data_IF_199046373320
#
_entry.id   IF_199046373320
#
_cell.length_a   1.000
_cell.length_b   1.000
_cell.length_c   1.000
_cell.angle_alpha   90.00
_cell.angle_beta   90.00
_cell.angle_gamma   90.00
#
_symmetry.space_group_name_H-M   'P 1'
#
loop_
_entity.id
_entity.type
_entity.pdbx_description
1 polymer ?
#
# COMPACT_ATOMS: atom_id res chain seq x y z
N UNK A 1 -18.54 -10.26 17.55
CA UNK A 1 -18.25 -11.59 17.74
C UNK A 1 -17.75 -12.10 19.80
N UNK A 2 -18.53 -12.99 20.36
CA UNK A 2 -18.12 -13.43 21.77
C UNK A 2 -16.27 -12.94 21.90
N UNK A 3 -15.62 -12.63 22.67
CA UNK A 3 -14.13 -12.34 22.36
C UNK A 3 -14.10 -14.34 22.94
N UNK A 4 -13.05 -15.06 22.57
CA UNK A 4 -12.53 -15.72 22.42
C UNK A 4 -12.45 -16.60 24.05
N UNK A 5 -13.43 -16.89 24.31
CA UNK A 5 -12.91 -17.61 25.57
C UNK A 5 -11.83 -18.83 25.91
N UNK A 6 -10.55 -17.78 25.93
CA UNK A 6 -9.34 -19.23 25.53
C UNK A 6 -9.63 -19.37 26.91
N UNK A 7 -9.56 -21.32 27.19
CA UNK A 7 -8.62 -22.03 27.95
C UNK A 7 -7.68 -21.80 28.52
N UNK A 8 -7.30 -22.11 29.95
CA UNK A 8 -6.14 -21.69 30.62
C UNK A 8 -4.84 -22.13 29.82
N UNK A 9 -5.50 -23.50 29.15
CA UNK A 9 -4.11 -23.85 28.45
C UNK A 9 -3.71 -23.32 26.88
N UNK A 10 -4.62 -22.58 26.24
CA UNK A 10 -4.94 -21.46 25.09
C UNK A 10 -4.20 -20.43 25.47
N UNK A 11 -4.54 -19.56 26.85
CA UNK A 11 -3.65 -18.29 27.26
C UNK A 11 -2.19 -18.58 27.18
N UNK A 12 -1.80 -19.61 28.38
CA UNK A 12 -0.63 -20.38 28.31
C UNK A 12 0.28 -20.34 26.93
N UNK A 13 -0.19 -20.85 25.87
CA UNK A 13 0.22 -21.17 24.50
C UNK A 13 0.45 -19.66 24.01
N UNK A 14 -0.25 -19.10 23.98
CA UNK A 14 -0.43 -17.42 23.36
C UNK A 14 0.80 -16.62 24.24
N UNK A 15 0.69 -16.67 25.54
CA UNK A 15 1.89 -16.25 25.91
C UNK A 15 2.95 -16.65 25.62
N UNK A 16 3.26 -18.39 25.51
CA UNK A 16 4.82 -18.34 24.82
C UNK A 16 4.98 -18.51 23.83
N UNK A 17 3.98 -18.07 22.85
CA UNK A 17 4.19 -17.58 21.39
C UNK A 17 4.44 -16.26 21.44
N UNK A 18 3.93 -15.44 22.34
CA UNK A 18 4.48 -13.91 22.51
C UNK A 18 5.81 -13.95 22.79
N UNK A 19 6.47 -14.77 24.05
CA UNK A 19 7.76 -15.07 24.19
C UNK A 19 8.82 -15.46 23.43
N UNK A 20 7.94 -15.99 22.37
CA UNK A 20 9.38 -16.85 20.99
C UNK A 20 9.11 -15.71 19.99
N UNK A 21 8.66 -14.45 20.19
CA UNK A 21 8.49 -13.12 19.08
C UNK A 21 7.64 -13.80 18.31
N UNK A 22 6.62 -14.17 18.36
CA UNK A 22 5.93 -15.16 17.34
C UNK A 22 4.31 -13.94 17.47
N UNK A 23 4.23 -13.21 17.22
CA UNK A 23 3.05 -11.87 17.28
C UNK A 23 2.11 -12.46 16.24
N UNK A 24 1.98 -13.40 15.47
CA UNK A 24 0.95 -13.54 14.60
C UNK A 24 -0.71 -14.17 15.51
N UNK A 25 -1.29 -13.99 14.99
CA UNK A 25 -2.62 -14.52 15.48
C UNK A 25 -2.95 -14.02 17.10
N UNK A 26 -2.97 -12.74 17.30
CA UNK A 26 -3.26 -12.06 18.51
C UNK A 26 -4.29 -11.67 18.63
N UNK A 27 -5.23 -11.87 19.69
CA UNK A 27 -6.05 -11.34 20.06
C UNK A 27 -6.50 -9.71 19.41
N UNK A 28 -7.55 -9.29 19.28
CA UNK A 28 -7.71 -8.07 19.02
C UNK A 28 -7.79 -7.61 20.14
N UNK A 29 -7.24 -6.44 20.71
CA UNK A 29 -7.18 -5.62 22.11
C UNK A 29 -8.42 -4.47 21.64
N UNK A 30 -9.11 -4.84 22.96
CA UNK A 30 -10.52 -3.77 23.29
C UNK A 30 -9.26 -2.18 23.39
N UNK A 31 -9.46 -1.65 22.24
CA UNK A 31 -8.88 -0.11 22.00
C UNK A 31 -10.10 0.62 22.05
N UNK A 32 -9.00 2.05 22.30
CA UNK A 32 -10.51 3.05 22.23
C UNK A 32 -10.23 4.17 21.03
N UNK A 33 -9.37 3.64 20.50
CA UNK A 33 -8.34 4.28 19.36
C UNK A 33 -8.97 4.24 17.78
N UNK A 34 -9.57 5.22 17.11
CA UNK A 34 -9.68 5.27 15.67
C UNK A 34 -8.55 6.17 15.02
N UNK A 35 -8.31 5.63 13.54
CA UNK A 35 -7.17 5.90 13.02
C UNK A 35 -7.55 5.97 11.77
N UNK A 36 -7.96 7.41 11.32
CA UNK A 36 -8.31 7.74 9.90
C UNK A 36 -8.31 9.23 9.74
N UNK A 37 -8.27 10.22 8.62
CA UNK A 37 -7.82 11.15 8.11
C UNK A 37 -9.19 12.22 8.15
N UNK A 38 -9.07 13.68 8.05
CA UNK A 38 -8.52 14.82 9.23
C UNK A 38 -9.68 15.65 8.86
N UNK A 39 -10.09 16.12 10.33
CA UNK A 39 -10.41 17.25 10.70
C UNK A 39 -10.37 17.50 12.37
N UNK A 40 -10.61 18.64 13.23
CA UNK A 40 -10.67 19.10 14.41
C UNK A 40 -11.86 18.52 14.83
N UNK A 41 -12.84 19.03 13.93
CA UNK A 41 -13.91 18.10 14.34
C UNK A 41 -14.38 16.72 14.43
N UNK A 42 -13.39 15.61 13.94
CA UNK A 42 -13.40 14.47 14.16
C UNK A 42 -13.04 13.94 15.24
N UNK A 43 -11.74 14.82 16.08
CA UNK A 43 -11.60 14.55 17.13
C UNK A 43 -12.08 14.91 18.62
N UNK A 44 -12.80 15.87 17.51
CA UNK A 44 -14.33 16.77 18.76
C UNK A 44 -15.57 15.74 19.28
N UNK A 45 -15.63 15.01 18.06
CA UNK A 45 -17.00 14.47 18.27
C UNK A 45 -16.33 12.96 18.64
N UNK A 46 -15.45 11.94 18.15
CA UNK A 46 -15.29 10.90 18.30
C UNK A 46 -14.89 10.84 20.45
N UNK A 47 -14.20 12.31 20.88
CA UNK A 47 -14.10 12.16 21.94
C UNK A 47 -15.56 12.61 22.96
N UNK A 48 -16.44 13.48 22.24
CA UNK A 48 -17.39 13.64 23.07
C UNK A 48 -18.66 12.85 22.98
N UNK A 49 -18.77 12.41 21.92
CA UNK A 49 -19.99 11.66 21.23
C UNK A 49 -19.80 10.05 21.96
N UNK A 50 -18.62 9.50 22.29
CA UNK A 50 -17.82 8.03 22.01
C UNK A 50 -17.04 8.01 23.01
N UNK A 51 -16.08 9.03 23.23
CA UNK A 51 -14.78 8.84 24.47
C UNK A 51 -13.48 8.40 23.50
N UNK A 52 -13.87 8.21 22.46
CA UNK A 52 -12.31 7.46 21.55
C UNK A 52 -11.70 8.12 21.60
N UNK A 53 -10.52 8.44 21.04
CA UNK A 53 -9.26 8.74 20.56
C UNK A 53 -9.04 8.64 18.96
N UNK A 54 -9.08 9.85 18.05
CA UNK A 54 -9.20 9.66 17.11
C UNK A 54 -7.77 9.82 16.69
N UNK A 55 -6.75 9.20 15.47
CA UNK A 55 -5.40 9.24 14.92
C UNK A 55 -5.95 9.08 13.92
N UNK A 56 -4.94 9.51 13.12
CA UNK A 56 -4.98 9.95 11.75
C UNK A 56 -3.25 9.01 11.40
N UNK A 57 -3.66 7.90 10.09
CA UNK A 57 -2.22 7.86 10.23
C UNK A 57 -2.13 7.87 8.51
N UNK A 58 -1.43 8.39 8.02
CA UNK A 58 -1.04 8.18 6.50
C UNK A 58 0.17 7.53 6.50
N UNK A 59 0.09 6.71 5.28
CA UNK A 59 0.84 5.61 5.41
C UNK A 59 2.21 6.14 4.23
N UNK A 60 2.36 7.43 3.80
CA UNK A 60 3.29 8.54 3.01
C UNK A 60 3.90 9.32 3.49
N UNK A 61 3.19 9.86 4.99
CA UNK A 61 3.79 10.66 5.35
C UNK A 61 5.13 9.75 6.59
N UNK A 62 6.27 10.88 7.17
CA UNK A 62 6.95 10.37 7.97
C UNK A 62 7.72 9.53 6.89
N UNK A 63 7.90 8.45 5.93
CA UNK A 63 9.05 7.69 5.90
C UNK A 63 10.07 8.46 5.72
N UNK A 64 11.40 8.45 6.20
CA UNK A 64 12.19 8.60 6.37
C UNK A 64 13.11 8.05 5.62
N UNK A 65 14.23 9.06 5.02
CA UNK A 65 15.19 8.38 4.05
C UNK A 65 15.75 7.30 4.10
N UNK A 66 16.26 7.24 5.47
CA UNK A 66 16.13 5.78 5.80
C UNK A 66 15.83 4.44 5.87
N UNK A 67 14.42 4.32 5.46
CA UNK A 67 13.70 3.61 4.83
C UNK A 67 13.61 3.42 3.21
N UNK A 68 14.00 4.54 2.72
CA UNK A 68 14.19 4.07 1.37
C UNK A 68 15.46 3.62 1.15
N UNK A 69 16.62 3.98 1.83
CA UNK A 69 18.13 3.41 1.78
C UNK A 69 17.87 1.70 1.68
N UNK A 70 17.36 1.29 3.17
CA UNK A 70 16.35 -0.45 3.40
C UNK A 70 15.43 -1.04 2.90
N UNK A 71 15.16 -0.45 1.85
CA UNK A 71 13.78 -0.70 1.26
C UNK A 71 12.53 -0.93 1.79
N UNK A 72 12.55 -0.63 3.01
CA UNK A 72 11.80 -0.71 4.13
C UNK A 72 10.12 -0.08 3.98
N UNK A 73 10.28 0.83 3.33
CA UNK A 73 8.88 1.90 3.27
C UNK A 73 7.61 1.05 3.11
N UNK A 74 7.53 -0.10 1.58
CA UNK A 74 6.44 -1.13 1.17
C UNK A 74 5.94 -1.25 2.84
N UNK A 75 7.06 -2.10 3.33
CA UNK A 75 6.69 -2.81 4.51
C UNK A 75 6.34 -2.73 5.63
N UNK A 76 7.10 -1.54 6.02
CA UNK A 76 6.19 -0.14 7.00
C UNK A 76 5.05 -0.33 6.57
N UNK A 77 4.56 -0.16 5.58
CA UNK A 77 3.28 0.57 5.52
C UNK A 77 2.35 -0.69 5.40
N UNK A 78 2.49 -2.17 4.94
CA UNK A 78 2.14 -2.62 5.21
C UNK A 78 1.94 -3.23 6.91
N UNK A 79 2.57 -2.90 7.63
CA UNK A 79 3.01 -3.49 9.26
C UNK A 79 1.76 -2.28 9.99
N UNK A 80 1.61 -0.95 9.36
CA UNK A 80 1.09 -0.01 10.33
C UNK A 80 -0.56 -0.37 9.15
N UNK A 81 -0.59 -0.84 8.96
CA UNK A 81 -1.95 -1.20 7.63
C UNK A 81 -2.80 -2.67 8.98
N UNK A 82 -1.66 -3.52 9.24
CA UNK A 82 -2.21 -4.35 10.48
C UNK A 82 -1.80 -4.22 11.88
N UNK A 83 -1.64 -3.02 11.71
CA UNK A 83 -1.39 -1.84 13.23
C UNK A 83 -3.52 -1.83 13.41
N UNK A 84 -3.11 -0.62 12.38
CA UNK A 84 -4.57 -0.20 12.01
C UNK A 84 -6.02 -1.02 12.10
N UNK A 85 -5.97 -2.51 11.64
CA UNK A 85 -6.59 -3.76 11.94
C UNK A 85 -6.66 -3.94 12.84
N UNK A 86 -5.52 -4.07 14.06
CA UNK A 86 -5.44 -4.58 15.01
C UNK A 86 -6.25 -3.64 16.37
N UNK A 87 -5.93 -2.24 15.78
CA UNK A 87 -6.20 -1.25 17.38
C UNK A 87 -7.09 -0.73 17.08
N UNK A 88 -8.27 -0.28 15.80
CA UNK A 88 -8.91 0.28 15.62
C UNK A 88 -10.64 -0.37 16.10
N UNK A 89 -11.04 0.14 16.55
CA UNK A 89 -12.60 0.41 16.90
C UNK A 89 -13.57 0.32 15.92
N UNK A 90 -13.34 1.56 14.86
CA UNK A 90 -14.12 1.59 13.95
C UNK A 90 -13.32 1.31 12.32
N UNK A 91 -13.41 2.48 11.72
CA UNK A 91 -13.18 2.28 9.67
C UNK A 91 -11.41 2.54 10.75
N UNK A 92 -11.28 1.80 9.53
CA UNK A 92 -9.44 1.41 9.86
C UNK A 92 -8.66 1.77 8.57
N UNK A 93 -9.52 1.78 7.22
CA UNK A 93 -8.95 1.90 6.10
C UNK A 93 -10.10 2.95 4.78
N UNK A 94 -9.08 3.78 4.22
CA UNK A 94 -9.97 4.50 3.09
C UNK A 94 -8.56 4.88 2.57
N UNK A 95 -9.37 4.39 1.04
CA UNK A 95 -8.84 4.21 -0.23
C UNK A 95 -9.21 5.44 -1.13
N UNK A 96 -8.53 5.72 -1.93
CA UNK A 96 -8.44 6.80 -2.81
C UNK A 96 -8.02 6.28 -4.22
N UNK A 97 -8.99 5.15 -5.16
CA UNK A 97 -8.57 4.77 -6.44
C UNK A 97 -8.75 6.03 -7.33
N UNK A 98 -7.50 6.29 -8.46
CA UNK A 98 -7.66 7.12 -9.17
C UNK A 98 -7.69 6.07 -10.29
N UNK A 99 -7.00 6.93 -11.84
CA UNK A 99 -6.44 6.42 -12.98
C UNK A 99 -4.89 6.28 -13.00
N UNK A 100 -4.32 6.16 -11.70
CA UNK A 100 -3.25 5.78 -11.65
C UNK A 100 -3.26 4.85 -10.81
N UNK A 101 -2.02 3.22 -11.39
CA UNK A 101 -1.88 2.11 -10.62
C UNK A 101 -0.56 2.56 -9.96
N UNK A 102 0.60 3.48 -9.86
CA UNK A 102 1.32 4.05 -9.37
C UNK A 102 2.66 3.18 -9.36
N UNK A 103 3.27 3.19 -8.30
CA UNK A 103 4.90 3.10 -7.96
C UNK A 103 4.66 1.06 -7.88
N UNK A 104 5.18 0.53 -8.36
CA UNK A 104 5.83 -0.93 -8.17
C UNK A 104 6.92 -1.35 -7.76
N UNK A 105 7.39 -1.60 -6.40
CA UNK A 105 8.68 -1.53 -5.78
C UNK A 105 9.20 -2.70 -6.87
N UNK A 106 10.99 -2.57 -6.33
CA UNK A 106 11.55 -4.00 -6.72
C UNK A 106 11.29 -4.81 -5.26
N UNK A 107 11.24 -6.16 -5.41
CA UNK A 107 10.87 -7.15 -4.25
C UNK A 107 12.25 -6.73 -3.68
N UNK A 108 12.10 -6.95 -2.07
CA UNK A 108 13.45 -6.66 -1.10
C UNK A 108 14.11 -8.20 -0.92
N UNK A 109 12.95 -9.24 -1.01
CA UNK A 109 13.06 -10.71 -0.88
C UNK A 109 12.59 -11.39 -1.99
N UNK A 110 14.06 -12.11 -2.37
CA UNK A 110 13.48 -13.16 -3.66
C UNK A 110 13.98 -14.64 -3.02
N UNK A 111 13.11 -15.54 -3.64
CA UNK A 111 13.35 -16.93 -2.98
C UNK A 111 14.31 -17.47 -3.50
N UNK A 112 15.56 -18.41 -3.60
CA UNK A 112 16.96 -18.52 -4.10
C UNK A 112 16.59 -18.95 -5.41
N UNK A 113 15.23 -20.40 -5.50
CA UNK A 113 14.79 -20.94 -6.97
C UNK A 113 14.46 -19.94 -7.58
N UNK A 114 13.26 -18.72 -7.35
CA UNK A 114 13.30 -17.46 -8.26
C UNK A 114 14.01 -17.20 -8.84
N UNK A 115 15.36 -16.52 -8.12
CA UNK A 115 16.30 -15.92 -8.33
C UNK A 115 17.11 -16.29 -9.25
N UNK A 116 17.76 -17.45 -9.32
CA UNK A 116 18.59 -18.65 -9.72
C UNK A 116 17.89 -18.44 -11.53
N UNK A 117 16.58 -18.68 -11.15
CA UNK A 117 15.69 -18.78 -12.74
C UNK A 117 15.75 -17.61 -13.63
N UNK A 118 15.69 -16.51 -13.04
CA UNK A 118 15.83 -15.14 -12.85
C UNK A 118 16.77 -15.06 -13.50
N UNK A 119 18.01 -15.24 -13.12
CA UNK A 119 19.65 -14.85 -13.81
C UNK A 119 19.61 -15.61 -14.88
N UNK A 120 18.96 -17.07 -14.88
CA UNK A 120 19.37 -18.06 -15.94
C UNK A 120 18.68 -17.52 -17.50
N UNK A 121 17.69 -16.48 -17.12
CA UNK A 121 16.71 -15.87 -18.56
C UNK A 121 17.11 -14.52 -18.50
N UNK A 122 17.78 -13.60 -17.65
CA UNK A 122 18.70 -12.43 -17.80
C UNK A 122 19.70 -12.29 -18.82
N UNK A 123 19.67 -11.06 -19.25
CA UNK A 123 20.68 -10.42 -20.09
C UNK A 123 22.09 -10.62 -19.09
N UNK A 124 23.21 -10.77 -19.37
CA UNK A 124 24.46 -10.54 -19.29
C UNK A 124 25.25 -9.85 -18.35
N UNK A 125 24.51 -8.54 -18.52
CA UNK A 125 23.85 -7.13 -17.93
C UNK A 125 23.46 -7.21 -16.75
N UNK A 126 22.03 -7.39 -17.04
CA UNK A 126 21.12 -7.37 -15.73
C UNK A 126 21.51 -8.58 -15.36
N UNK A 127 22.18 -9.47 -15.31
CA UNK A 127 22.67 -10.73 -14.30
C UNK A 127 23.50 -9.94 -13.45
N UNK A 128 24.29 -9.46 -13.95
CA UNK A 128 25.51 -8.77 -13.56
C UNK A 128 25.17 -7.80 -12.10
N UNK A 129 24.07 -6.82 -12.54
CA UNK A 129 23.21 -5.81 -11.45
C UNK A 129 22.57 -6.43 -10.49
N UNK A 130 21.68 -7.53 -10.93
CA UNK A 130 20.66 -8.72 -9.91
C UNK A 130 22.24 -9.45 -8.97
N UNK A 131 23.43 -9.60 -9.30
CA UNK A 131 24.38 -9.93 -8.46
C UNK A 131 25.15 -8.90 -7.74
N UNK A 132 25.23 -7.69 -8.19
CA UNK A 132 25.55 -6.96 -7.22
C UNK A 132 24.60 -6.51 -6.38
N UNK A 133 23.51 -6.16 -6.64
CA UNK A 133 22.39 -5.84 -5.15
C UNK A 133 21.43 -6.71 -4.77
N UNK A 134 21.54 -8.08 -4.77
CA UNK A 134 20.74 -9.13 -4.51
C UNK A 134 21.68 -9.74 -3.68
N UNK A 135 22.07 -10.00 -2.51
CA UNK A 135 22.90 -11.20 -1.57
C UNK A 135 21.94 -12.40 -1.06
N UNK A 136 22.66 -13.44 -1.27
CA UNK A 136 22.09 -14.56 -0.76
C UNK A 136 22.30 -14.22 1.17
N UNK A 137 21.14 -14.52 1.81
CA UNK A 137 20.80 -14.50 3.49
C UNK A 137 20.46 -16.30 3.53
N UNK A 138 21.03 -16.71 4.06
CA UNK A 138 21.17 -18.06 4.75
C UNK A 138 20.87 -18.51 5.46
N UNK A 139 20.56 -17.62 6.56
CA UNK A 139 19.96 -17.55 7.91
C UNK A 139 18.61 -17.94 7.62
N UNK A 140 17.96 -17.96 6.73
CA UNK A 140 16.78 -18.24 6.94
C UNK A 140 16.12 -19.65 6.64
N UNK A 141 14.81 -20.63 6.80
CA UNK A 141 15.05 -22.19 6.60
C UNK A 141 14.63 -21.70 4.92
N UNK A 142 14.09 -21.04 3.78
CA UNK A 142 13.98 -20.85 2.64
C UNK A 142 15.24 -20.03 2.76
N UNK A 143 16.20 -20.17 1.97
CA UNK A 143 17.33 -18.94 1.85
C UNK A 143 16.76 -18.04 0.67
N UNK A 144 17.06 -16.98 1.22
CA UNK A 144 16.41 -15.98 0.35
C UNK A 144 17.79 -14.86 -0.50
N UNK A 145 17.27 -14.69 -1.52
CA UNK A 145 18.56 -13.40 -1.96
C UNK A 145 18.10 -12.15 -1.39
N UNK A 146 17.88 -11.11 -0.46
CA UNK A 146 17.78 -9.97 -0.41
C UNK A 146 18.62 -8.53 -1.11
N UNK A 147 17.71 -7.71 -1.41
CA UNK A 147 17.90 -6.35 -1.93
C UNK A 147 18.88 -5.98 -0.89
N UNK A 148 20.67 -4.91 -1.04
CA UNK A 148 21.27 -4.57 -0.66
C UNK A 148 20.80 -2.65 -0.12
N UNK A 149 20.79 -2.64 0.86
CA UNK A 149 20.94 -0.65 1.37
C UNK A 149 21.61 -0.40 0.24
N UNK A 150 20.88 1.17 -0.21
CA UNK A 150 21.42 1.84 -1.13
C UNK A 150 23.03 2.29 -0.91
N UNK A 151 22.87 2.56 0.14
CA UNK A 151 24.37 2.87 0.98
C UNK A 151 25.49 2.35 0.69
N UNK A 152 25.17 0.97 0.69
CA UNK A 152 26.30 0.21 0.63
C UNK A 152 27.42 -0.26 -0.77
N UNK A 153 26.50 0.61 -1.72
CA UNK A 153 26.93 0.91 -2.99
C UNK A 153 27.37 1.88 -3.22
N UNK A 154 26.09 3.18 -2.66
CA UNK A 154 26.22 4.48 -3.28
C UNK A 154 26.47 5.53 -1.83
N UNK A 155 27.34 5.48 -1.52
CA UNK A 155 28.09 5.93 -0.20
C UNK A 155 27.63 6.86 0.81
N UNK A 156 27.17 8.08 -0.10
CA UNK A 156 26.55 9.31 0.31
C UNK A 156 25.67 9.03 0.23
N UNK A 157 24.66 8.41 -0.46
CA UNK A 157 23.09 8.31 -0.63
C UNK A 157 22.20 8.89 0.68
N UNK A 158 22.83 8.88 2.17
CA UNK A 158 22.18 9.25 3.12
C UNK A 158 23.14 10.37 4.14
N UNK A 159 24.28 11.00 3.05
CA UNK A 159 25.60 11.71 3.55
C UNK A 159 24.46 13.69 3.71
N UNK A 160 23.48 13.92 4.72
CA UNK A 160 23.37 15.20 4.71
C UNK A 160 24.58 16.09 5.22
N UNK A 161 25.59 15.60 5.23
CA UNK A 161 26.53 16.57 5.17
C UNK A 161 26.95 17.09 4.17
N UNK A 162 26.97 16.34 2.89
CA UNK A 162 27.45 16.54 1.93
C UNK A 162 26.48 16.73 0.67
N UNK A 163 25.48 17.54 0.41
CA UNK A 163 24.63 17.40 -0.51
C UNK A 163 25.07 17.48 -1.94
N UNK A 164 25.41 17.63 -2.69
CA UNK A 164 26.27 17.73 -3.37
C UNK A 164 26.70 16.15 -4.33
N UNK A 165 27.43 15.47 -3.00
CA UNK A 165 27.61 14.38 -3.02
C UNK A 165 26.05 13.28 -3.35
N UNK A 166 25.31 13.85 -1.91
CA UNK A 166 24.19 12.84 -1.99
C UNK A 166 23.37 13.05 -3.01
N UNK A 167 23.34 14.51 -3.98
CA UNK A 167 22.38 14.33 -5.37
C UNK A 167 22.91 13.75 -6.80
N UNK A 168 24.17 13.53 -6.55
CA UNK A 168 24.60 12.42 -7.38
C UNK A 168 24.44 11.07 -6.89
N UNK A 169 24.50 10.63 -5.60
CA UNK A 169 24.14 9.69 -5.71
C UNK A 169 22.76 8.64 -5.52
N UNK A 170 22.06 9.83 -4.98
CA UNK A 170 20.49 9.80 -5.24
C UNK A 170 20.47 9.53 -7.01
N UNK A 171 20.65 10.22 -7.64
CA UNK A 171 20.45 10.57 -9.27
C UNK A 171 21.13 8.57 -9.83
N UNK A 172 22.00 8.41 -9.56
CA UNK A 172 22.45 7.42 -9.55
C UNK A 172 21.37 5.37 -9.25
N UNK A 173 21.24 6.45 -7.87
CA UNK A 173 20.66 5.05 -7.66
C UNK A 173 19.17 5.15 -8.15
N UNK A 174 18.58 6.23 -9.09
CA UNK A 174 17.11 6.35 -9.28
C UNK A 174 17.41 5.85 -10.82
N UNK A 175 18.68 5.99 -11.55
CA UNK A 175 18.97 5.42 -13.00
C UNK A 175 18.80 3.74 -12.58
N UNK A 176 19.43 3.23 -11.75
CA UNK A 176 20.01 2.25 -11.30
C UNK A 176 18.28 1.33 -11.01
N UNK A 177 17.67 2.13 -10.21
CA UNK A 177 16.53 0.76 -9.56
C UNK A 177 15.84 1.05 -10.99
N UNK A 178 15.43 1.94 -11.44
CA UNK A 178 14.94 2.20 -13.40
C UNK A 178 15.86 0.67 -13.95
N UNK A 179 16.77 0.30 -14.25
CA UNK A 179 17.28 -0.74 -14.91
C UNK A 179 17.11 -2.18 -13.83
N UNK A 180 16.77 -1.89 -12.46
CA UNK A 180 16.36 -3.17 -11.81
C UNK A 180 15.16 -3.01 -11.67
N UNK A 181 14.25 -2.83 -12.17
CA UNK A 181 12.75 -2.77 -12.33
C UNK A 181 12.00 -3.57 -13.23
N UNK A 182 13.01 -2.98 -14.39
CA UNK A 182 13.02 -3.14 -16.19
C UNK A 182 13.28 -4.87 -15.91
N UNK A 183 14.68 -4.99 -15.09
CA UNK A 183 15.37 -6.24 -15.42
C UNK A 183 14.36 -7.43 -15.03
N UNK A 184 14.05 -7.18 -14.12
CA UNK A 184 13.10 -7.97 -12.52
C UNK A 184 11.77 -8.65 -13.89
N UNK A 185 11.01 -7.38 -14.06
CA UNK A 185 9.78 -7.50 -14.31
C UNK A 185 10.08 -8.39 -16.77
N UNK A 186 11.14 -8.19 -17.10
CA UNK A 186 11.24 -9.13 -17.83
C UNK A 186 12.23 -10.50 -17.69
N UNK A 187 12.63 -10.41 -16.57
CA UNK A 187 13.11 -12.18 -16.02
C UNK A 187 11.35 -12.47 -15.95
N UNK A 188 10.85 -12.48 -14.93
CA UNK A 188 9.45 -12.57 -14.85
C UNK A 188 8.69 -12.87 -15.70
N UNK A 189 8.70 -12.23 -16.79
CA UNK A 189 7.71 -12.49 -17.89
C UNK A 189 8.62 -13.46 -18.97
N UNK A 190 9.64 -13.55 -19.06
CA UNK A 190 10.28 -14.67 -19.21
C UNK A 190 10.03 -16.38 -19.05
N UNK A 191 10.08 -16.34 -17.65
CA UNK A 191 9.67 -17.22 -16.83
C UNK A 191 8.35 -17.62 -17.05
N UNK A 192 7.50 -16.89 -16.83
CA UNK A 192 6.08 -17.21 -17.39
C UNK A 192 5.56 -17.41 -18.59
N UNK A 193 6.73 -17.46 -19.83
CA UNK A 193 6.82 -17.71 -20.90
C UNK A 193 7.55 -18.99 -21.06
N UNK A 194 8.02 -19.42 -20.21
CA UNK A 194 8.80 -20.87 -19.80
C UNK A 194 7.55 -22.04 -19.18
N UNK A 195 6.94 -21.49 -18.87
CA UNK A 195 5.97 -22.18 -17.46
C UNK A 195 6.57 -22.40 -16.53
N UNK A 196 7.66 -21.64 -15.95
CA UNK A 196 8.12 -21.67 -14.81
C UNK A 196 7.52 -20.89 -13.60
N UNK A 197 6.96 -19.73 -14.33
CA UNK A 197 5.77 -18.69 -13.51
C UNK A 197 4.92 -19.17 -13.65
N UNK A 198 3.88 -19.07 -12.84
CA UNK A 198 2.58 -18.85 -13.33
C UNK A 198 2.00 -17.39 -13.28
N UNK A 199 1.06 -17.33 -13.69
CA UNK A 199 0.22 -15.33 -14.10
C UNK A 199 0.34 -14.89 -12.38
N UNK A 200 -0.24 -15.90 -11.91
CA UNK A 200 0.08 -14.88 -10.32
C UNK A 200 1.59 -14.85 -9.85
N UNK A 201 2.30 -16.28 -10.11
CA UNK A 201 3.79 -15.67 -10.12
C UNK A 201 4.38 -14.52 -10.72
N UNK A 202 4.19 -14.33 -11.98
CA UNK A 202 4.39 -12.94 -12.44
C UNK A 202 3.82 -11.87 -11.89
N UNK A 203 2.45 -12.02 -11.83
CA UNK A 203 1.79 -10.64 -11.04
C UNK A 203 2.75 -10.34 -10.03
N UNK A 204 3.07 -10.84 -8.98
CA UNK A 204 3.50 -10.78 -7.79
C UNK A 204 4.90 -9.73 -8.36
N UNK A 205 5.72 -9.94 -9.00
CA UNK A 205 6.54 -8.99 -9.47
C UNK A 205 6.55 -7.45 -10.38
N UNK A 206 5.18 -7.52 -10.65
CA UNK A 206 4.35 -6.26 -10.95
C UNK A 206 3.66 -5.63 -9.93
N UNK A 207 2.62 -6.04 -8.94
CA UNK A 207 2.29 -5.25 -8.52
C UNK A 207 2.27 -3.55 -7.88
N UNK A 208 1.49 -2.56 -7.89
CA UNK A 208 2.05 -1.49 -7.37
C UNK A 208 1.75 -1.53 -5.65
N UNK A 209 2.18 -0.71 -5.03
CA UNK A 209 1.99 -0.65 -3.25
C UNK A 209 0.57 -0.39 -3.11
N UNK A 210 -0.37 0.53 -3.98
CA UNK A 210 -1.74 0.61 -4.37
C UNK A 210 -2.29 -0.75 -4.13
N UNK A 211 -1.94 -1.86 -5.20
CA UNK A 211 -2.72 -3.16 -5.29
C UNK A 211 -2.54 -3.77 -3.80
N UNK A 212 -0.67 -3.66 -3.68
CA UNK A 212 -0.53 -4.64 -2.36
C UNK A 212 -1.71 -3.92 -1.02
N UNK A 213 -1.59 -2.41 -0.88
CA UNK A 213 -2.87 -2.19 0.15
C UNK A 213 -3.97 -2.12 0.17
N UNK A 214 -4.48 -2.39 -0.97
CA UNK A 214 -5.95 -2.95 -1.03
C UNK A 214 -6.27 -4.19 -1.36
N UNK A 215 -5.15 -5.14 -1.41
CA UNK A 215 -5.22 -6.78 -1.65
C UNK A 215 -5.55 -6.63 0.42
N UNK A 216 -4.07 -6.24 0.95
CA UNK A 216 -4.21 -6.62 2.01
C UNK A 216 -5.77 -6.32 2.96
N UNK A 217 -5.94 -5.04 2.96
CA UNK A 217 -7.26 -4.97 3.32
C UNK A 217 -8.66 -5.16 2.83
N UNK A 218 -8.91 -4.85 1.82
CA UNK A 218 -10.27 -4.56 1.19
C UNK A 218 -10.58 -6.60 0.53
N UNK A 219 -8.98 -7.13 -0.22
CA UNK A 219 -9.38 -8.78 -0.99
C UNK A 219 -9.45 -9.59 0.31
N UNK A 220 -8.17 -9.43 1.34
CA UNK A 220 -8.16 -10.48 2.58
C UNK A 220 -8.19 -10.44 3.80
N UNK A 221 -8.57 -8.64 4.26
CA UNK A 221 -9.65 -9.06 5.11
C UNK A 221 -11.01 -9.35 5.58
N UNK A 222 -10.90 -9.92 6.88
CA UNK A 222 -11.85 -10.96 7.69
C UNK A 222 -13.26 -9.72 7.68
N UNK A 223 -13.24 -8.59 8.49
CA UNK A 223 -14.34 -8.07 8.71
C UNK A 223 -14.18 -6.28 7.87
N UNK A 224 -14.58 -6.44 6.51
CA UNK A 224 -14.25 -5.44 5.77
C UNK A 224 -15.48 -4.64 5.57
N UNK A 225 -16.68 -5.06 5.31
CA UNK A 225 -17.76 -4.19 5.05
C UNK A 225 -18.03 -2.97 6.11
N UNK A 226 -17.61 -3.12 7.59
CA UNK A 226 -18.01 -1.82 8.13
C UNK A 226 -16.63 -1.27 8.71
N UNK A 227 -15.40 -1.47 8.36
CA UNK A 227 -14.06 -0.62 8.57
C UNK A 227 -13.69 -0.18 7.58
N UNK A 228 -14.48 -0.36 6.14
CA UNK A 228 -13.39 0.37 4.80
C UNK A 228 -14.26 1.29 4.22
N UNK A 229 -13.75 2.33 3.64
CA UNK A 229 -14.27 3.48 2.76
C UNK A 229 -13.64 3.52 1.86
N UNK A 230 -14.31 3.63 0.32
CA UNK A 230 -13.43 3.30 -1.20
C UNK A 230 -14.30 4.55 -1.87
N UNK A 231 -13.54 5.69 -1.97
CA UNK A 231 -13.44 6.67 -3.31
C UNK A 231 -12.77 6.05 -4.27
N UNK A 232 -13.28 6.42 -5.50
CA UNK A 232 -13.31 6.08 -7.12
C UNK A 232 -13.20 7.51 -7.65
N UNK A 233 -12.07 7.91 -8.27
CA UNK A 233 -12.23 9.29 -9.03
C UNK A 233 -12.01 8.86 -10.47
N UNK A 234 -12.57 9.18 -11.51
CA UNK A 234 -12.56 9.01 -13.08
C UNK A 234 -12.65 11.01 -13.67
N UNK A 235 -11.06 11.09 -13.96
CA UNK A 235 -10.87 12.12 -14.74
C UNK A 235 -11.05 11.72 -15.98
N UNK A 236 -12.15 12.54 -16.83
CA UNK A 236 -12.27 12.56 -17.92
C UNK A 236 -11.53 13.37 -18.54
N UNK A 237 -11.04 13.00 -20.25
CA UNK A 237 -10.41 13.53 -21.22
C UNK A 237 -9.05 14.53 -20.65
N UNK A 238 -8.03 13.39 -19.96
CA UNK A 238 -6.53 13.48 -19.18
C UNK A 238 -5.88 13.93 -20.54
N UNK A 239 -5.38 15.29 -20.47
CA UNK A 239 -4.53 15.65 -21.95
C UNK A 239 -2.77 14.92 -21.37
N UNK A 240 -2.85 13.62 -22.07
CA UNK A 240 -1.59 13.24 -22.27
C UNK A 240 -0.16 13.93 -22.82
N UNK A 241 -0.63 15.04 -23.23
CA UNK A 241 0.49 15.99 -24.38
C UNK A 241 0.84 16.82 -23.40
N UNK A 242 0.48 17.23 -22.10
CA UNK A 242 0.86 17.70 -20.84
C UNK A 242 1.67 16.31 -19.99
N UNK A 243 2.38 16.00 -20.14
CA UNK A 243 3.24 14.81 -19.62
C UNK A 243 3.22 15.19 -17.93
N UNK A 244 4.19 16.73 -17.81
CA UNK A 244 4.41 16.98 -16.37
C UNK A 244 3.04 16.84 -15.20
N UNK A 245 1.88 17.16 -15.85
CA UNK A 245 0.94 17.47 -15.13
C UNK A 245 0.00 15.80 -14.88
N UNK A 246 0.29 15.35 -16.16
CA UNK A 246 -0.85 13.93 -16.70
C UNK A 246 -0.23 12.82 -15.61
N UNK A 247 1.22 12.66 -15.82
CA UNK A 247 1.73 11.87 -14.67
C UNK A 247 1.43 11.26 -13.03
N UNK A 248 1.19 12.98 -12.57
CA UNK A 248 0.23 12.68 -11.27
C UNK A 248 -1.16 12.03 -11.26
N UNK A 249 -1.48 11.75 -12.71
CA UNK A 249 -3.20 10.74 -12.41
C UNK A 249 -3.23 9.75 -12.88
N UNK A 250 -2.59 9.59 -14.30
CA UNK A 250 -2.43 8.29 -14.89
C UNK A 250 -0.93 7.86 -15.12
N UNK A 251 -0.76 6.28 -15.26
CA UNK A 251 0.94 6.29 -15.92
C UNK A 251 1.23 6.34 -17.13
N UNK A 252 2.29 7.15 -17.24
CA UNK A 252 2.59 6.81 -18.65
C UNK A 252 4.50 6.28 -19.18
N UNK A 253 4.22 5.87 -19.76
CA UNK A 253 5.74 5.14 -20.23
C UNK A 253 6.27 5.43 -21.98
N UNK A 254 7.33 6.50 -22.09
CA UNK A 254 7.59 6.27 -23.36
C UNK A 254 7.00 7.49 -23.98
N UNK A 255 6.08 8.49 -23.37
CA UNK A 255 5.68 9.28 -23.49
C UNK A 255 3.92 8.88 -23.80
N UNK A 256 3.66 7.71 -23.79
CA UNK A 256 2.08 6.89 -23.81
C UNK A 256 1.86 6.38 -22.69
N UNK A 257 0.06 6.35 -22.81
CA UNK A 257 -0.72 5.75 -21.24
C UNK A 257 0.44 4.03 -21.51
N UNK A 258 0.81 3.59 -20.15
CA UNK A 258 0.67 2.82 -19.75
C UNK A 258 -0.10 1.29 -19.87
N UNK A 259 -0.20 0.89 -20.42
CA UNK A 259 -1.86 0.23 -20.75
C UNK A 259 -1.51 -1.21 -19.80
N UNK A 260 -0.33 -1.75 -19.78
CA UNK A 260 -0.09 -2.68 -18.64
C UNK A 260 -0.50 -2.03 -16.99
N UNK A 261 -0.58 -0.92 -16.83
CA UNK A 261 -0.80 -0.41 -15.81
C UNK A 261 -2.53 -0.07 -15.73
N UNK A 262 -2.65 0.32 -16.95
CA UNK A 262 -3.86 0.83 -16.93
C UNK A 262 -4.95 -1.14 -17.17
N UNK A 263 -4.59 -1.78 -17.08
CA UNK A 263 -5.34 -3.42 -17.34
C UNK A 263 -5.19 -3.64 -15.44
N UNK A 264 -3.97 -3.37 -15.14
CA UNK A 264 -3.98 -4.08 -13.86
C UNK A 264 -4.96 -3.22 -13.16
N UNK A 265 -4.76 -2.08 -13.21
CA UNK A 265 -5.73 -1.01 -11.97
C UNK A 265 -7.33 -1.02 -12.50
N UNK A 266 -7.69 -1.31 -13.95
CA UNK A 266 -9.09 -1.26 -13.87
C UNK A 266 -9.50 -2.67 -13.45
N UNK A 267 -8.81 -4.21 -13.71
CA UNK A 267 -9.08 -5.33 -12.73
C UNK A 267 -9.09 -4.83 -11.27
N UNK A 268 -8.34 -4.23 -10.51
CA UNK A 268 -8.28 -3.83 -9.25
C UNK A 268 -9.50 -3.12 -9.19
N UNK A 269 -9.60 -2.04 -9.46
CA UNK A 269 -10.54 -0.73 -9.20
C UNK A 269 -11.61 -1.22 -9.60
N UNK A 270 -12.09 -1.38 -10.85
CA UNK A 270 -13.47 -1.67 -11.23
C UNK A 270 -14.07 -3.30 -11.00
N UNK A 271 -13.18 -4.19 -11.07
CA UNK A 271 -13.62 -5.45 -10.44
C UNK A 271 -13.79 -6.06 -9.60
N UNK A 272 -12.61 -6.29 -9.10
CA UNK A 272 -11.97 -7.09 -7.55
C UNK A 272 -12.93 -6.25 -6.41
N UNK A 273 -12.16 -4.87 -6.41
CA UNK A 273 -12.67 -4.03 -5.31
C UNK A 273 -14.71 -3.90 -5.17
N UNK A 274 -14.79 -4.11 -6.99
CA UNK A 274 -16.70 -3.90 -6.16
C UNK A 274 -17.50 -5.54 -5.86
N UNK A 275 -16.60 -6.04 -6.46
CA UNK A 275 -17.12 -7.80 -6.22
C UNK A 275 -16.52 -7.78 -4.09
N UNK A 276 -15.23 -7.32 -4.07
CA UNK A 276 -15.29 -7.46 -2.28
C UNK A 276 -16.06 -6.61 -1.17
N UNK A 277 -16.56 -5.75 -1.70
CA UNK A 277 -17.35 -4.43 -0.91
C UNK A 277 -18.74 -4.15 -1.42
N UNK A 278 -19.90 -3.73 -0.30
CA UNK A 278 -20.48 -3.17 -0.47
C UNK A 278 -20.74 -1.99 -1.24
N UNK A 279 -21.58 -1.89 -2.19
CA UNK A 279 -21.99 -0.37 -2.75
C UNK A 279 -22.31 0.82 -2.18
N UNK A 280 -22.54 0.44 -0.46
CA UNK A 280 -22.46 1.78 0.30
C UNK A 280 -21.27 2.22 1.05
N UNK A 281 -20.22 1.10 1.00
CA UNK A 281 -19.08 1.89 1.07
C UNK A 281 -18.09 2.34 -0.10
N UNK A 282 -18.80 2.00 -1.68
CA UNK A 282 -17.77 2.60 -2.49
C UNK A 282 -18.63 4.18 -2.72
N UNK A 283 -18.03 5.08 -3.16
CA UNK A 283 -18.27 6.67 -3.58
C UNK A 283 -17.38 6.84 -5.18
N UNK A 284 -18.67 6.99 -5.78
CA UNK A 284 -17.65 7.40 -7.03
C UNK A 284 -17.60 8.76 -7.37
N UNK A 285 -16.85 9.62 -7.96
CA UNK A 285 -16.91 11.10 -8.46
C UNK A 285 -16.07 10.72 -10.18
N UNK A 286 -17.00 11.66 -10.86
CA UNK A 286 -16.49 11.98 -12.37
C UNK A 286 -15.93 13.35 -12.69
N UNK A 287 -14.74 13.91 -12.97
CA UNK A 287 -14.42 15.20 -12.99
C UNK A 287 -13.75 15.77 -14.41
N UNK A 288 -13.73 16.76 -14.80
CA UNK A 288 -12.84 16.77 -16.26
C UNK A 288 -11.68 17.34 -16.25
N UNK A 289 -10.98 16.74 -16.82
CA UNK A 289 -9.48 17.33 -16.93
C UNK A 289 -9.91 19.15 -17.60
N UNK A 290 -8.76 19.59 -17.05
CA UNK A 290 -9.01 21.15 -17.19
C UNK A 290 -7.24 21.51 -17.91
N UNK A 291 -7.22 22.25 -18.74
CA UNK A 291 -6.01 22.52 -19.65
C UNK A 291 -4.69 23.37 -18.73
N UNK A 292 -4.52 23.70 -17.86
CA UNK A 292 -3.58 24.08 -16.91
C UNK A 292 -2.61 23.43 -16.43
N UNK A 293 -3.13 22.62 -15.79
CA UNK A 293 -3.29 21.94 -14.36
C UNK A 293 -3.59 20.04 -14.28
N UNK A 294 -4.55 20.03 -15.39
CA UNK A 294 -5.53 18.92 -15.22
C UNK A 294 -6.40 19.50 -13.84
N UNK A 295 -6.27 18.98 -12.89
CA UNK A 295 -7.37 19.54 -11.62
C UNK A 295 -6.96 20.95 -11.23
N UNK A 296 -7.94 21.99 -11.26
CA UNK A 296 -8.32 23.41 -10.54
C UNK A 296 -9.03 23.55 -9.89
N UNK A 297 -8.68 23.80 -8.54
CA UNK A 297 -9.15 24.45 -6.91
C UNK A 297 -10.74 25.41 -7.35
N UNK A 298 -10.39 25.89 -8.19
CA UNK A 298 -11.35 27.27 -8.29
C UNK A 298 -12.52 26.03 -9.45
N UNK A 299 -12.12 25.84 -10.33
CA UNK A 299 -12.81 25.04 -11.35
C UNK A 299 -13.87 24.07 -10.56
N UNK A 300 -13.04 22.99 -9.64
CA UNK A 300 -13.49 21.64 -8.96
C UNK A 300 -14.11 22.54 -7.87
N UNK A 301 -14.39 23.84 -7.60
CA UNK A 301 -14.49 23.75 -5.92
C UNK A 301 -15.82 23.43 -5.92
N UNK A 302 -16.71 22.73 -6.56
CA UNK A 302 -18.22 22.34 -5.80
C UNK A 302 -17.88 21.06 -5.72
N UNK A 303 -16.96 20.19 -6.48
CA UNK A 303 -16.69 18.71 -6.67
C UNK A 303 -16.17 18.51 -5.29
N UNK A 304 -15.07 19.64 -4.66
CA UNK A 304 -14.02 19.26 -3.88
C UNK A 304 -14.94 19.51 -2.32
N UNK A 305 -16.08 20.71 -2.52
CA UNK A 305 -17.00 20.77 -1.31
C UNK A 305 -17.87 20.00 -1.38
N UNK A 306 -18.42 18.59 -2.38
CA UNK A 306 -19.28 18.23 -2.20
C UNK A 306 -18.34 16.57 -1.79
N UNK A 307 -16.94 16.21 -2.30
CA UNK A 307 -16.22 15.58 -1.80
C UNK A 307 -16.22 15.39 -0.22
N UNK A 308 -15.47 16.92 0.63
CA UNK A 308 -15.41 17.21 1.79
C UNK A 308 -16.69 16.57 2.90
N UNK A 309 -17.91 17.34 1.78
CA UNK A 309 -18.99 16.64 2.91
C UNK A 309 -19.29 15.35 3.02
N UNK A 310 -19.35 14.77 1.84
CA UNK A 310 -19.69 13.09 1.74
C UNK A 310 -18.38 12.64 2.43
N UNK A 311 -17.31 12.44 2.65
CA UNK A 311 -15.94 11.97 3.27
C UNK A 311 -16.50 12.71 4.57
N UNK A 312 -16.98 13.50 5.11
CA UNK A 312 -17.14 13.59 6.59
C UNK A 312 -18.25 12.87 7.03
N UNK A 313 -19.67 13.00 6.30
CA UNK A 313 -20.71 12.13 6.54
C UNK A 313 -20.46 10.71 6.32
N UNK A 314 -20.18 10.36 5.84
CA UNK A 314 -19.64 8.75 5.24
C UNK A 314 -18.45 8.33 6.63
N UNK A 315 -17.83 8.75 6.55
CA UNK A 315 -16.97 8.47 8.15
C UNK A 315 -17.90 8.43 9.04
N UNK A 316 -18.19 9.30 9.55
CA UNK A 316 -19.15 9.71 10.44
C UNK A 316 -20.14 8.93 11.02
N UNK A 317 -21.08 8.70 9.65
CA UNK A 317 -22.03 7.02 9.60
C UNK A 317 -20.94 5.90 9.92
N UNK A 318 -19.70 5.42 9.53
CA UNK A 318 -19.37 4.49 9.82
C UNK A 318 -18.26 4.31 11.19
N UNK A 319 -17.83 5.41 12.03
CA UNK A 319 -17.36 5.31 13.46
C UNK A 319 -19.14 4.88 14.18
N UNK A 320 -20.05 5.75 13.76
CA UNK A 320 -21.24 5.30 14.82
C UNK A 320 -21.72 4.29 14.65
N UNK A 321 -21.65 3.42 13.57
CA UNK A 321 -22.21 1.88 12.95
C UNK A 321 -20.81 1.35 13.99
N UNK A 322 -19.80 1.03 13.94
CA UNK A 322 -18.48 0.34 14.17
C UNK A 322 -19.04 0.57 16.14
N UNK A 323 -18.90 1.86 16.52
CA UNK A 323 -19.04 1.98 17.78
C UNK A 323 -20.63 1.07 18.53
N UNK A 324 -21.55 1.31 17.64
CA UNK A 324 -23.10 0.67 18.03
C UNK A 324 -22.67 -0.65 17.92
N UNK A 325 -22.25 -1.55 17.11
CA UNK A 325 -21.72 -2.82 17.30
C UNK A 325 -21.03 -3.34 18.07
N UNK A 326 -19.88 -2.53 18.67
CA UNK A 326 -19.58 -2.83 19.36
C UNK A 326 -20.10 -2.81 21.13
N UNK A 327 -20.68 -1.80 21.38
CA UNK A 327 -21.83 -1.65 22.32
C UNK A 327 -23.11 -2.65 22.44
N UNK A 328 -23.54 -3.34 21.33
CA UNK A 328 -24.43 -4.25 21.60
C UNK A 328 -23.98 -5.75 21.38
N UNK A 329 -22.65 -6.18 21.05
CA UNK A 329 -22.03 -6.92 21.60
C UNK A 329 -21.05 -6.77 23.05
N UNK A 330 -21.28 -6.10 24.08
CA UNK A 330 -20.83 -5.53 25.53
C UNK A 330 -21.81 -5.63 26.02
N UNK A 331 -23.21 -5.43 25.87
CA UNK A 331 -24.60 -5.61 26.54
C UNK A 331 -24.92 -6.89 26.49
N UNK A 332 -24.80 -7.55 26.05
CA UNK A 332 -25.21 -8.89 25.94
C UNK A 332 -24.20 -10.10 26.68
N UNK A 333 -23.31 -9.54 27.27
CA UNK A 333 -22.52 -10.66 28.23
C UNK A 333 -22.95 -10.48 30.07
#
# INVERSE_FOLDING_TARGET
>A
MPEPTYTETQEAELIRHIFYGNLDNLPSLASKVLCIFTSSTFTEYCREKHGLEFQVVDMRWGVRDEATDDHKTTELCMQEIDNCQRVSVGPNFVVFLGQKYGYRPLPTKIEEAEFRNGLSVSSPDDARLFSLWYKLDSNNIASLFCLQPVSLIFINFTDKANPRLMEEDESQWWETTGKLNRAVRVAALELLKRGIFSPFDNHRYNRSVTEQEVVREILNAKDRVDHTLTFFRNIENINIGLPRHSMKFIDIVSKQVDEEAQRMLSDLRDVRVPAALSETSIIRYTVQWTDEDGLNKTFHAEYLQNFIETFYTRLVELIDRSVGQQKSLGSNR
#
